data_IF_051873512964
#
_entry.id   IF_051873512964
#
_cell.length_a   1.000
_cell.length_b   1.000
_cell.length_c   1.000
_cell.angle_alpha   90.00
_cell.angle_beta   90.00
_cell.angle_gamma   90.00
#
_symmetry.space_group_name_H-M   'P 1'
#
loop_
_entity.id
_entity.type
_entity.pdbx_description
1 polymer ?
#
# COMPACT_ATOMS: atom_id res chain seq x y z
N UNK A 1 -29.79 -6.52 -6.46
CA UNK A 1 -29.26 -5.61 -5.52
C UNK A 1 -30.12 -5.39 -4.47
N UNK A 2 -29.02 -5.46 -3.17
CA UNK A 2 -29.51 -5.55 -2.01
C UNK A 2 -30.18 -3.94 -1.67
N UNK A 3 -31.67 -4.33 -1.30
CA UNK A 3 -32.51 -2.77 -1.35
C UNK A 3 -31.87 -1.66 -0.07
N UNK A 4 -32.17 -0.21 0.28
CA UNK A 4 -31.50 0.42 1.13
C UNK A 4 -32.14 -0.53 2.63
N UNK A 5 -33.21 -0.58 2.36
CA UNK A 5 -34.23 -1.15 3.63
C UNK A 5 -33.41 -2.77 4.46
N UNK A 6 -33.36 -3.35 3.07
CA UNK A 6 -32.62 -4.65 3.62
C UNK A 6 -30.98 -4.41 3.91
N UNK A 7 -30.53 -3.36 3.61
CA UNK A 7 -29.07 -3.13 4.11
C UNK A 7 -29.23 -2.48 5.73
N UNK A 8 -30.36 -1.51 5.65
CA UNK A 8 -30.40 -1.47 7.38
C UNK A 8 -30.97 -2.59 8.11
N UNK A 9 -31.35 -3.94 8.23
CA UNK A 9 -32.22 -5.10 8.99
C UNK A 9 -30.71 -5.77 9.04
N UNK A 10 -29.92 -5.97 7.87
CA UNK A 10 -28.35 -6.90 7.59
C UNK A 10 -27.52 -6.12 8.59
N UNK A 11 -27.45 -5.37 8.69
CA UNK A 11 -26.51 -4.04 9.62
C UNK A 11 -27.20 -4.91 10.91
N UNK A 12 -28.33 -4.35 11.46
CA UNK A 12 -28.58 -5.44 13.41
C UNK A 12 -28.74 -6.13 12.93
N UNK A 13 -28.99 -7.29 12.30
CA UNK A 13 -29.34 -9.06 12.16
C UNK A 13 -27.86 -9.36 11.88
N UNK A 14 -26.90 -8.91 11.58
CA UNK A 14 -26.09 -9.63 10.38
C UNK A 14 -26.02 -10.58 9.55
N UNK A 15 -25.32 -11.53 9.46
CA UNK A 15 -25.06 -11.84 8.00
C UNK A 15 -24.28 -13.40 7.93
N UNK A 16 -24.41 -14.25 7.69
CA UNK A 16 -23.57 -15.28 7.34
C UNK A 16 -22.56 -14.91 6.04
N UNK A 17 -21.49 -15.40 6.64
CA UNK A 17 -20.04 -15.08 5.63
C UNK A 17 -20.33 -16.36 4.49
N UNK A 18 -20.41 -15.92 3.23
CA UNK A 18 -20.24 -16.80 2.38
C UNK A 18 -18.91 -17.04 1.52
N UNK A 19 -18.36 -18.09 1.58
CA UNK A 19 -17.08 -18.43 0.80
C UNK A 19 -16.89 -18.04 -0.19
N UNK A 20 -16.03 -17.29 -0.50
CA UNK A 20 -15.75 -16.51 -1.68
C UNK A 20 -13.80 -16.66 -2.28
N UNK A 21 -13.71 -18.49 -2.75
CA UNK A 21 -12.36 -19.11 -2.88
C UNK A 21 -11.67 -18.15 -4.07
N UNK A 22 -12.17 -17.23 -5.03
CA UNK A 22 -12.02 -16.38 -5.70
C UNK A 22 -10.95 -15.43 -5.06
N UNK A 23 -11.34 -14.64 -4.47
CA UNK A 23 -10.95 -13.66 -3.32
C UNK A 23 -10.13 -13.76 -2.08
N UNK A 24 -10.48 -15.01 -1.29
CA UNK A 24 -9.86 -15.49 0.17
C UNK A 24 -9.86 -16.84 0.08
N UNK A 25 -9.68 -17.28 -1.34
CA UNK A 25 -9.02 -19.12 -1.46
C UNK A 25 -7.06 -19.07 -0.93
N UNK A 26 -7.15 -20.01 -0.47
CA UNK A 26 -5.91 -19.91 0.17
C UNK A 26 -4.14 -19.46 -0.66
N UNK A 27 -4.99 -19.85 -1.68
CA UNK A 27 -3.84 -20.32 -2.82
C UNK A 27 -3.94 -18.50 -3.83
N UNK A 28 -4.89 -17.94 -3.44
CA UNK A 28 -4.76 -16.15 -3.93
C UNK A 28 -4.15 -15.90 -2.95
N UNK A 29 -4.48 -16.14 -1.76
CA UNK A 29 -3.72 -15.24 -0.72
C UNK A 29 -2.03 -15.44 -0.78
N UNK A 30 -1.89 -16.44 -0.89
CA UNK A 30 -0.06 -17.18 -0.65
C UNK A 30 0.38 -16.39 -2.41
N UNK A 31 -0.46 -16.81 -3.11
CA UNK A 31 0.24 -16.21 -4.60
C UNK A 31 0.93 -14.55 -4.36
N UNK A 32 -0.28 -13.71 -3.83
CA UNK A 32 -0.19 -12.46 -3.72
C UNK A 32 1.64 -12.19 -2.37
N UNK A 33 0.67 -12.84 -1.47
CA UNK A 33 1.81 -12.38 -0.33
C UNK A 33 3.59 -13.00 -0.57
N UNK A 34 3.64 -14.06 -0.86
CA UNK A 34 4.97 -14.53 -1.30
C UNK A 34 5.41 -13.61 -2.44
N UNK A 35 4.88 -12.99 -3.63
CA UNK A 35 5.25 -12.45 -4.36
C UNK A 35 6.00 -10.97 -3.80
N UNK A 36 4.63 -10.36 -2.98
CA UNK A 36 5.18 -9.19 -2.14
C UNK A 36 6.14 -9.00 -1.02
N UNK A 37 6.09 -10.91 -0.21
CA UNK A 37 7.50 -10.90 0.35
C UNK A 37 8.97 -10.75 -0.47
N UNK A 38 8.67 -11.40 -1.52
CA UNK A 38 9.72 -11.68 -1.80
C UNK A 38 10.23 -10.42 -2.87
N UNK A 39 9.33 -9.55 -3.22
CA UNK A 39 9.71 -8.30 -3.56
C UNK A 39 10.43 -7.43 -2.63
N UNK A 40 10.14 -7.53 -1.19
CA UNK A 40 10.54 -6.87 -0.38
C UNK A 40 12.09 -7.21 0.25
N UNK A 41 11.76 -9.09 0.49
CA UNK A 41 13.48 -9.12 0.23
C UNK A 41 14.62 -9.03 -0.55
N UNK A 42 13.91 -8.76 -1.79
CA UNK A 42 14.71 -8.56 -2.75
C UNK A 42 15.13 -7.09 -2.60
N UNK A 43 14.52 -6.28 -2.30
CA UNK A 43 14.45 -4.88 -2.52
C UNK A 43 15.87 -4.53 -1.06
N UNK A 44 15.31 -5.29 0.08
CA UNK A 44 16.08 -5.03 1.29
C UNK A 44 17.30 -5.96 0.86
N UNK A 45 17.33 -7.24 0.24
CA UNK A 45 18.46 -7.48 -0.09
C UNK A 45 19.63 -6.60 -0.77
N UNK A 46 19.29 -6.42 -2.24
CA UNK A 46 19.86 -4.93 -2.85
C UNK A 46 20.12 -4.17 -1.95
N UNK A 47 19.39 -3.12 -1.23
CA UNK A 47 20.41 -2.25 -0.46
C UNK A 47 21.09 -2.27 0.93
N UNK A 48 21.19 -3.32 1.77
CA UNK A 48 21.77 -3.76 2.80
C UNK A 48 23.47 -4.41 2.19
N UNK A 49 23.11 -5.25 0.77
CA UNK A 49 24.22 -5.65 0.33
C UNK A 49 24.93 -4.46 -0.92
N UNK A 50 24.57 -3.42 -0.53
CA UNK A 50 25.36 -2.51 -1.57
C UNK A 50 24.89 -2.59 -3.05
N UNK A 51 23.88 -2.83 -3.74
CA UNK A 51 23.63 -3.66 -5.34
C UNK A 51 22.42 -2.58 -5.46
N UNK A 52 23.05 -1.66 -5.21
CA UNK A 52 21.87 -0.32 -5.75
C UNK A 52 22.70 1.08 -6.30
N UNK A 53 22.67 1.52 -7.16
CA UNK A 53 23.52 3.18 -7.76
C UNK A 53 23.69 3.64 -6.62
N UNK A 54 24.93 3.86 -6.51
CA UNK A 54 25.57 4.95 -5.52
C UNK A 54 24.46 6.29 -5.40
N UNK A 55 24.57 7.48 -6.74
CA UNK A 55 23.36 8.02 -6.44
C UNK A 55 22.05 7.77 -5.30
N UNK A 56 21.94 6.79 -4.95
CA UNK A 56 20.71 5.94 -3.67
C UNK A 56 21.06 6.13 -2.62
N UNK A 57 22.43 5.94 -2.21
CA UNK A 57 23.04 5.73 -0.73
C UNK A 57 23.14 7.22 0.09
N UNK A 58 22.78 7.37 0.63
CA UNK A 58 22.82 8.43 1.54
C UNK A 58 24.47 8.63 3.01
N UNK A 59 24.86 9.42 3.08
CA UNK A 59 25.71 9.57 3.69
C UNK A 59 25.72 9.33 4.96
N UNK A 60 24.30 8.66 5.64
CA UNK A 60 24.61 7.56 7.22
C UNK A 60 24.49 6.36 6.33
N UNK A 61 24.25 5.96 4.83
CA UNK A 61 23.84 4.78 4.55
C UNK A 61 25.97 4.38 4.69
N UNK A 62 26.28 5.20 3.94
CA UNK A 62 27.81 4.82 4.07
C UNK A 62 28.74 5.13 4.94
N UNK A 63 28.55 6.40 6.03
CA UNK A 63 29.23 6.36 7.34
C UNK A 63 28.89 5.59 8.42
N UNK A 64 27.57 5.78 8.59
CA UNK A 64 26.78 5.19 9.99
C UNK A 64 26.71 3.55 9.78
N UNK A 65 25.54 2.88 8.70
CA UNK A 65 25.26 1.54 7.99
C UNK A 65 26.76 1.04 7.42
N UNK A 66 27.70 1.43 7.03
CA UNK A 66 29.01 1.14 6.29
C UNK A 66 28.41 0.12 5.09
N UNK A 67 27.30 0.39 4.57
CA UNK A 67 27.15 0.34 3.09
C UNK A 67 27.61 0.21 1.86
N UNK A 68 28.44 -0.68 1.23
CA UNK A 68 29.78 -0.08 0.05
C UNK A 68 29.41 -0.36 -0.77
N UNK A 69 29.03 0.66 -2.10
CA UNK A 69 28.86 -0.12 -3.45
C UNK A 69 29.42 -1.44 -4.21
N UNK A 70 28.32 -2.38 -4.16
CA UNK A 70 29.53 -3.57 -4.98
C UNK A 70 28.57 -4.03 -6.26
N UNK A 71 28.35 -2.74 -7.00
CA UNK A 71 27.84 -2.96 -8.07
C UNK A 71 28.76 -3.31 -9.16
N UNK A 72 29.78 -2.51 -9.23
CA UNK A 72 30.89 -2.38 -10.06
C UNK A 72 31.95 -4.18 -9.54
N UNK A 73 31.97 -4.30 -8.98
CA UNK A 73 32.45 -5.67 -8.38
C UNK A 73 31.51 -7.12 -8.58
N UNK A 74 30.18 -6.36 -8.50
CA UNK A 74 29.37 -8.07 -9.08
C UNK A 74 28.28 -7.36 -9.98
N UNK A 75 28.51 -7.19 -11.09
CA UNK A 75 27.63 -6.33 -11.84
C UNK A 75 26.83 -7.52 -12.41
N UNK A 76 26.80 -8.75 -12.62
CA UNK A 76 25.80 -10.03 -12.98
C UNK A 76 24.84 -10.22 -11.89
N UNK A 77 24.95 -10.26 -10.53
CA UNK A 77 23.80 -10.05 -9.37
C UNK A 77 22.88 -8.50 -9.46
N UNK A 78 23.96 -7.59 -9.47
CA UNK A 78 22.73 -6.39 -9.15
C UNK A 78 22.37 -6.45 -10.64
N UNK A 79 22.65 -7.02 -12.13
CA UNK A 79 21.53 -7.20 -12.61
C UNK A 79 20.34 -7.98 -12.58
N UNK A 80 20.66 -8.90 -11.98
CA UNK A 80 19.55 -10.49 -11.46
C UNK A 80 18.78 -9.79 -11.12
N UNK A 81 19.49 -9.16 -9.78
CA UNK A 81 18.34 -8.27 -8.40
C UNK A 81 17.82 -7.10 -8.93
N UNK A 82 17.29 -6.57 -9.84
CA UNK A 82 17.16 -5.32 -10.46
C UNK A 82 16.08 -5.82 -10.91
N UNK A 83 16.05 -7.12 -12.46
CA UNK A 83 15.46 -7.38 -13.03
C UNK A 83 14.66 -8.34 -12.20
N UNK A 84 14.97 -8.91 -11.07
CA UNK A 84 13.94 -9.41 -10.41
C UNK A 84 12.88 -8.61 -9.45
N UNK A 85 13.75 -7.71 -9.02
CA UNK A 85 12.71 -6.40 -8.57
C UNK A 85 11.60 -5.80 -9.54
N UNK A 86 12.26 -5.69 -10.91
CA UNK A 86 11.10 -5.05 -11.79
C UNK A 86 10.06 -6.34 -11.78
N UNK A 87 10.59 -7.11 -12.58
CA UNK A 87 9.18 -8.40 -12.67
C UNK A 87 8.23 -8.82 -11.52
N UNK A 88 8.94 -8.54 -10.34
CA UNK A 88 7.83 -9.03 -9.32
C UNK A 88 7.19 -8.11 -8.50
N UNK A 89 7.65 -6.82 -8.93
CA UNK A 89 6.50 -5.90 -8.47
C UNK A 89 5.39 -5.43 -9.87
N UNK A 90 6.40 -5.65 -10.98
CA UNK A 90 4.79 -5.07 -12.36
C UNK A 90 3.90 -6.73 -12.37
N UNK A 91 4.20 -7.65 -11.58
CA UNK A 91 3.59 -8.59 -11.20
C UNK A 91 2.34 -8.56 -10.32
N UNK A 92 3.00 -7.31 -9.08
CA UNK A 92 2.13 -6.95 -8.26
C UNK A 92 1.20 -6.14 -8.83
N UNK A 93 1.69 -5.00 -9.87
CA UNK A 93 0.62 -3.90 -10.48
C UNK A 93 -0.64 -4.84 -10.91
N UNK A 94 -0.53 -5.60 -12.11
CA UNK A 94 -1.48 -6.76 -12.25
C UNK A 94 -2.39 -7.26 -11.79
N UNK A 95 -1.45 -8.12 -10.48
CA UNK A 95 -2.66 -8.67 -9.88
C UNK A 95 -3.18 -7.34 -8.66
N UNK A 96 -2.79 -6.54 -8.56
CA UNK A 96 -3.70 -5.48 -7.54
C UNK A 96 -4.68 -5.13 -8.43
N UNK A 97 -4.29 -4.47 -9.62
CA UNK A 97 -5.91 -3.94 -9.96
C UNK A 97 -6.44 -5.19 -10.23
N UNK A 98 -6.12 -6.38 -11.12
CA UNK A 98 -7.19 -7.43 -10.84
C UNK A 98 -7.81 -7.84 -9.53
N UNK A 99 -7.33 -7.87 -8.77
CA UNK A 99 -7.94 -8.06 -7.20
C UNK A 99 -8.70 -6.74 -7.10
N UNK A 100 -8.59 -5.54 -7.11
CA UNK A 100 -9.57 -4.30 -7.15
C UNK A 100 -10.94 -4.71 -8.13
N UNK A 101 -10.65 -5.42 -9.19
CA UNK A 101 -11.60 -5.36 -9.70
C UNK A 101 -12.10 -6.52 -9.60
N UNK A 102 -11.89 -7.54 -9.12
CA UNK A 102 -13.04 -8.48 -8.83
C UNK A 102 -13.69 -7.89 -7.55
N UNK A 103 -13.12 -7.47 -7.00
CA UNK A 103 -13.33 -6.93 -5.44
C UNK A 103 -14.59 -5.94 -6.22
N UNK A 104 -14.59 -5.20 -6.85
CA UNK A 104 -15.67 -4.12 -7.28
C UNK A 104 -16.90 -4.35 -8.35
N UNK A 105 -16.50 -5.77 -9.39
CA UNK A 105 -17.46 -6.83 -9.69
C UNK A 105 -18.42 -7.44 -8.48
N UNK A 106 -17.73 -8.01 -7.28
CA UNK A 106 -18.48 -8.25 -6.34
C UNK A 106 -19.20 -7.43 -5.63
N UNK A 107 -18.85 -5.89 -5.43
CA UNK A 107 -19.35 -4.87 -5.22
C UNK A 107 -20.74 -4.71 -5.63
N UNK A 108 -20.74 -4.44 -7.05
CA UNK A 108 -21.59 -3.78 -8.02
C UNK A 108 -22.78 -4.89 -7.93
N UNK A 109 -22.54 -6.13 -7.72
CA UNK A 109 -23.10 -7.74 -7.67
C UNK A 109 -23.72 -7.75 -6.74
N UNK A 110 -23.52 -7.20 -5.20
CA UNK A 110 -23.93 -7.34 -3.64
C UNK A 110 -23.55 -8.63 -3.50
N UNK A 111 -23.04 -9.53 -4.02
CA UNK A 111 -22.46 -10.61 -3.55
C UNK A 111 -21.00 -10.86 -2.68
N UNK A 112 -20.02 -9.40 -2.62
CA UNK A 112 -19.10 -9.66 -1.70
C UNK A 112 -19.02 -9.06 -0.68
N UNK A 113 -18.85 -9.91 0.89
CA UNK A 113 -19.59 -9.88 2.18
C UNK A 113 -18.27 -8.62 2.36
N UNK A 114 -18.58 -7.70 3.65
CA UNK A 114 -17.19 -6.89 4.23
C UNK A 114 -16.21 -7.62 4.36
N UNK A 115 -15.74 -8.75 4.65
CA UNK A 115 -14.96 -9.45 5.25
C UNK A 115 -13.90 -9.76 3.78
N UNK A 116 -14.23 -10.46 2.70
CA UNK A 116 -14.22 -10.17 1.29
C UNK A 116 -13.49 -9.39 1.13
N UNK A 117 -14.50 -8.24 1.03
CA UNK A 117 -13.62 -7.16 0.49
C UNK A 117 -12.68 -5.95 1.13
N UNK A 118 -12.91 -6.47 2.56
CA UNK A 118 -11.67 -5.92 3.23
C UNK A 118 -10.34 -6.64 3.16
N UNK A 119 -10.54 -8.21 2.48
CA UNK A 119 -9.10 -8.63 2.05
C UNK A 119 -8.78 -8.21 0.87
N UNK A 120 -9.88 -8.22 -0.01
CA UNK A 120 -9.27 -7.07 -1.69
C UNK A 120 -8.43 -6.03 -1.20
N UNK A 121 -8.98 -5.45 -0.24
CA UNK A 121 -8.52 -3.89 0.33
C UNK A 121 -7.17 -3.75 0.76
N UNK A 122 -6.70 -4.66 1.50
CA UNK A 122 -5.64 -5.60 1.78
C UNK A 122 -4.62 -5.51 1.38
N UNK A 123 -4.87 -6.95 0.12
CA UNK A 123 -3.86 -6.71 -0.85
C UNK A 123 -3.53 -5.59 -1.77
N UNK A 124 -4.63 -4.68 -2.07
CA UNK A 124 -4.29 -3.76 -2.78
C UNK A 124 -3.52 -2.75 -2.37
N UNK A 125 -3.46 -2.41 -0.78
CA UNK A 125 -2.66 -2.05 -0.37
C UNK A 125 -1.03 -2.36 -0.18
N UNK A 126 -0.91 -3.65 -0.19
CA UNK A 126 0.32 -4.41 0.17
C UNK A 126 0.90 -4.48 -0.83
N UNK A 127 0.30 -4.22 -2.48
CA UNK A 127 0.69 -4.25 -4.10
C UNK A 127 1.53 -2.63 -3.83
N UNK A 128 0.28 -1.60 -3.39
CA UNK A 128 0.48 -0.37 -3.87
C UNK A 128 2.24 -0.27 -3.08
N UNK A 129 2.28 -0.42 -1.34
CA UNK A 129 3.28 -0.60 -0.93
C UNK A 129 4.61 -1.28 -1.10
N UNK A 130 4.80 -2.58 -2.39
CA UNK A 130 5.30 -3.10 -2.83
C UNK A 130 5.82 -2.11 -4.61
N UNK A 131 5.09 -1.38 -4.89
CA UNK A 131 5.54 -0.45 -5.79
C UNK A 131 6.07 0.26 -5.25
N UNK A 132 6.01 1.13 -4.44
CA UNK A 132 6.49 2.25 -3.87
C UNK A 132 7.46 2.26 -3.26
N UNK A 133 8.13 1.12 -2.84
CA UNK A 133 9.45 0.49 -2.39
C UNK A 133 10.25 -0.23 -3.39
N UNK A 134 9.56 -0.51 -4.79
CA UNK A 134 10.40 -0.82 -6.31
C UNK A 134 10.93 0.38 -6.47
N UNK A 135 9.91 1.02 -6.76
CA UNK A 135 10.34 2.82 -7.35
C UNK A 135 11.25 3.36 -6.87
N UNK A 136 11.78 3.88 -5.51
CA UNK A 136 12.81 4.09 -5.13
C UNK A 136 14.00 3.67 -4.96
N UNK A 137 14.30 2.21 -5.34
CA UNK A 137 15.54 1.68 -5.53
C UNK A 137 15.64 1.73 -7.66
N UNK A 138 14.64 1.26 -8.22
CA UNK A 138 14.88 1.78 -9.80
C UNK A 138 14.81 3.16 -10.39
N UNK A 139 14.29 3.74 -9.61
CA UNK A 139 14.01 5.85 -10.31
C UNK A 139 16.04 5.62 -11.30
N UNK A 140 17.19 5.24 -10.74
CA UNK A 140 18.18 5.37 -11.49
C UNK A 140 17.65 5.16 -12.78
N UNK A 141 17.65 3.56 -12.96
CA UNK A 141 17.07 2.78 -14.19
C UNK A 141 16.06 3.10 -14.94
N UNK A 142 14.88 3.43 -14.18
CA UNK A 142 13.70 3.94 -15.01
C UNK A 142 13.98 5.22 -15.86
N UNK A 143 14.33 6.12 -14.85
CA UNK A 143 15.01 7.40 -15.97
C UNK A 143 16.00 7.42 -16.98
N UNK A 144 16.57 6.28 -17.38
CA UNK A 144 17.21 5.81 -18.27
C UNK A 144 16.19 4.97 -19.36
N UNK A 145 15.01 4.47 -18.71
CA UNK A 145 13.92 3.58 -19.26
C UNK A 145 13.01 4.40 -19.72
N UNK A 146 12.73 5.14 -20.25
CA UNK A 146 11.48 6.09 -20.45
C UNK A 146 9.75 5.27 -20.41
N UNK A 147 10.08 4.02 -21.43
CA UNK A 147 8.77 3.17 -21.73
C UNK A 147 8.38 2.56 -20.13
N UNK A 148 9.73 1.36 -19.35
CA UNK A 148 9.48 0.80 -18.43
C UNK A 148 8.79 2.05 -17.09
N UNK A 149 8.74 3.01 -17.42
CA UNK A 149 8.62 4.27 -16.18
C UNK A 149 7.41 4.83 -16.60
N UNK A 150 6.54 4.93 -17.80
CA UNK A 150 5.40 5.48 -18.01
C UNK A 150 4.65 4.42 -17.97
N UNK A 151 5.18 2.70 -18.63
CA UNK A 151 4.17 1.72 -17.88
C UNK A 151 3.91 1.09 -16.84
N UNK A 152 5.03 1.53 -15.82
CA UNK A 152 4.54 1.18 -14.25
C UNK A 152 3.83 2.11 -13.70
N UNK A 153 4.49 3.70 -13.82
CA UNK A 153 3.49 4.63 -13.50
C UNK A 153 1.61 4.94 -13.56
N UNK A 154 1.66 4.18 -14.73
CA UNK A 154 0.24 4.01 -15.61
C UNK A 154 -0.34 3.45 -14.38
N UNK A 155 0.09 2.18 -14.18
CA UNK A 155 -0.20 1.03 -13.68
C UNK A 155 -0.60 1.82 -12.15
N UNK A 156 0.70 1.60 -11.41
CA UNK A 156 0.59 2.36 -10.21
C UNK A 156 -0.79 3.72 -9.58
N UNK A 157 -0.44 4.29 -10.96
CA UNK A 157 -1.75 5.44 -10.84
C UNK A 157 -3.17 4.98 -10.98
N UNK A 158 -3.32 4.21 -11.97
CA UNK A 158 -4.17 3.04 -11.87
C UNK A 158 -4.76 2.45 -10.77
N UNK A 159 -3.90 1.86 -10.20
CA UNK A 159 -4.20 1.05 -8.63
C UNK A 159 -4.46 2.01 -7.76
N UNK A 160 -3.81 3.26 -7.86
CA UNK A 160 -4.26 3.68 -6.64
C UNK A 160 -5.40 4.84 -6.65
N UNK A 161 -6.05 5.03 -8.02
CA UNK A 161 -7.52 5.58 -8.11
C UNK A 161 -8.21 4.23 -8.08
N UNK A 162 -7.84 3.37 -7.92
CA UNK A 162 -9.22 2.23 -7.71
C UNK A 162 -8.79 1.93 -6.61
N UNK A 163 -7.82 2.14 -5.44
CA UNK A 163 -7.65 2.30 -3.99
C UNK A 163 -8.38 3.42 -3.00
N UNK A 164 -8.06 4.23 -3.45
CA UNK A 164 -9.02 5.61 -3.21
C UNK A 164 -10.67 5.18 -3.38
N UNK A 165 -10.62 4.70 -4.18
CA UNK A 165 -12.33 4.74 -4.99
C UNK A 165 -12.83 3.45 -3.88
N UNK A 166 -12.00 2.36 -3.46
CA UNK A 166 -12.45 1.17 -2.89
C UNK A 166 -12.13 1.23 -1.62
N UNK A 167 -12.02 2.02 -1.07
CA UNK A 167 -11.66 2.73 0.40
C UNK A 167 -13.43 3.50 0.77
N UNK A 168 -14.19 3.87 -0.25
CA UNK A 168 -15.15 4.66 0.14
C UNK A 168 -16.28 3.63 1.29
N UNK A 169 -16.76 2.65 1.11
CA UNK A 169 -17.54 1.47 2.14
C UNK A 169 -16.81 1.64 3.50
N UNK A 170 -15.33 1.95 3.35
CA UNK A 170 -14.79 1.62 4.87
C UNK A 170 -14.86 3.12 5.57
N UNK A 171 -15.40 4.07 5.31
CA UNK A 171 -15.44 5.38 5.78
C UNK A 171 -16.61 5.41 6.78
N UNK A 172 -17.28 4.41 6.92
CA UNK A 172 -18.29 4.28 7.89
C UNK A 172 -17.92 3.41 9.03
N UNK A 173 -18.43 4.59 10.34
CA UNK A 173 -18.34 3.79 11.44
C UNK A 173 -18.31 2.18 11.78
N UNK A 174 -19.47 1.63 10.98
CA UNK A 174 -19.97 0.16 11.19
C UNK A 174 -18.86 -0.69 10.68
N UNK A 175 -18.19 -0.30 9.61
CA UNK A 175 -17.59 -0.80 8.99
C UNK A 175 -16.41 -1.41 9.75
N UNK A 176 -16.76 -3.25 9.56
CA UNK A 176 -16.06 -4.29 10.35
C UNK A 176 -15.78 -4.15 11.73
N UNK A 177 -17.17 -3.33 12.25
CA UNK A 177 -17.21 -3.46 13.84
C UNK A 177 -18.45 -4.45 13.90
N UNK A 178 -18.21 -5.65 14.97
CA UNK A 178 -19.00 -6.40 15.16
C UNK A 178 -20.33 -5.49 16.21
N UNK A 179 -21.04 -5.10 15.26
CA UNK A 179 -22.31 -4.55 16.68
C UNK A 179 -22.76 -5.46 17.55
N UNK A 180 -22.20 -6.02 18.13
CA UNK A 180 -22.80 -6.78 19.68
C UNK A 180 -24.25 -5.95 20.28
N UNK A 181 -25.30 -6.06 20.07
CA UNK A 181 -26.32 -5.62 20.08
C UNK A 181 -27.07 -6.63 21.47
N UNK A 182 -26.80 -6.62 22.65
CA UNK A 182 -27.34 -7.17 23.51
C UNK A 182 -27.25 -8.70 23.63
N UNK A 183 -26.34 -9.37 24.81
CA UNK A 183 -26.13 -10.52 25.14
C UNK A 183 -27.44 -11.55 25.81
N UNK A 184 -28.75 -10.38 25.75
CA UNK A 184 -29.80 -11.24 26.43
C UNK A 184 -30.66 -11.52 25.64
N UNK A 185 -30.67 -11.43 24.31
CA UNK A 185 -31.47 -12.33 22.99
C UNK A 185 -30.69 -13.09 22.33
N UNK A 186 -28.78 -12.65 22.08
CA UNK A 186 -28.46 -13.72 21.75
C UNK A 186 -28.14 -15.17 21.94
N UNK A 187 -28.86 -16.10 21.38
CA UNK A 187 -28.54 -17.04 20.92
C UNK A 187 -27.16 -17.47 20.67
N UNK A 188 -25.95 -16.95 21.07
CA UNK A 188 -24.35 -17.19 20.83
C UNK A 188 -24.49 -18.69 20.69
N UNK A 189 -25.25 -19.34 19.55
CA UNK A 189 -24.42 -20.83 19.92
C UNK A 189 -25.57 -21.32 18.67
N UNK A 190 -26.55 -20.60 17.80
CA UNK A 190 -27.57 -21.22 16.63
C UNK A 190 -27.18 -20.32 15.41
N UNK A 191 -26.71 -19.61 14.90
CA UNK A 191 -27.26 -19.11 13.79
C UNK A 191 -25.57 -18.06 12.55
N UNK A 192 -24.43 -18.47 13.19
CA UNK A 192 -22.86 -17.97 12.66
C UNK A 192 -23.31 -16.36 12.11
N UNK A 193 -24.48 -15.77 12.19
CA UNK A 193 -24.41 -14.19 11.70
C UNK A 193 -23.22 -13.07 12.22
N UNK A 194 -22.54 -12.62 11.51
CA UNK A 194 -21.97 -11.62 11.78
C UNK A 194 -22.19 -10.39 10.82
N UNK A 195 -21.49 -9.22 11.54
CA UNK A 195 -21.31 -8.18 10.69
C UNK A 195 -20.38 -7.92 9.84
N UNK A 196 -19.68 -8.72 9.37
CA UNK A 196 -18.36 -9.30 8.64
C UNK A 196 -18.98 -9.67 7.31
N UNK A 197 -20.08 -10.78 7.38
CA UNK A 197 -20.86 -11.34 6.38
C UNK A 197 -21.61 -10.43 5.37
N UNK A 198 -21.90 -9.03 6.22
CA UNK A 198 -22.76 -7.95 5.56
C UNK A 198 -22.49 -7.64 4.31
N UNK A 199 -23.22 -7.66 3.01
CA UNK A 199 -22.85 -7.05 1.69
C UNK A 199 -21.97 -5.98 2.24
N UNK A 200 -20.71 -5.84 1.66
CA UNK A 200 -20.20 -4.78 1.38
C UNK A 200 -20.64 -3.53 0.59
N UNK A 201 -21.65 -3.65 -0.41
CA UNK A 201 -22.53 -2.63 -1.45
C UNK A 201 -23.00 -1.98 -0.37
N UNK A 202 -23.89 -2.38 0.88
CA UNK A 202 -24.23 -1.94 1.29
C UNK A 202 -23.85 0.08 2.15
N UNK A 203 -22.28 -0.62 2.31
CA UNK A 203 -21.69 0.87 3.09
C UNK A 203 -21.15 1.16 1.61
N UNK A 204 -21.42 1.57 0.40
CA UNK A 204 -21.60 2.29 -0.56
C UNK A 204 -21.70 3.83 -0.69
N UNK A 205 -21.27 4.58 -0.85
CA UNK A 205 -21.65 5.93 0.15
C UNK A 205 -22.95 6.29 1.25
N UNK A 206 -22.83 5.66 2.00
CA UNK A 206 -23.44 5.59 3.31
C UNK A 206 -22.81 5.70 4.45
N UNK A 207 -22.56 6.36 5.24
CA UNK A 207 -22.19 6.40 6.86
C UNK A 207 -23.59 5.99 8.01
N UNK A 208 -23.09 5.04 8.51
CA UNK A 208 -23.71 3.92 9.32
C UNK A 208 -22.94 4.39 11.24
N UNK A 209 -24.38 4.53 12.21
CA UNK A 209 -23.58 4.56 13.33
C UNK A 209 -23.36 6.44 13.39
N UNK A 210 -22.28 6.78 14.36
CA UNK A 210 -21.73 8.12 15.05
C UNK A 210 -21.19 8.77 13.43
N UNK A 211 -21.48 8.14 12.43
CA UNK A 211 -20.60 8.96 11.52
C UNK A 211 -19.47 8.21 10.45
N UNK A 212 -18.36 9.17 10.64
CA UNK A 212 -17.11 8.67 9.73
C UNK A 212 -16.36 7.58 11.13
N UNK A 213 -15.42 6.57 10.54
CA UNK A 213 -14.73 5.72 11.26
C UNK A 213 -13.20 7.00 11.44
N UNK A 214 -13.09 7.12 12.53
CA UNK A 214 -11.92 7.83 12.82
C UNK A 214 -10.36 7.69 12.32
N UNK A 215 -10.44 6.26 11.54
CA UNK A 215 -8.94 5.66 11.18
C UNK A 215 -9.31 5.61 9.51
N UNK A 216 -10.04 5.56 8.49
CA UNK A 216 -10.46 5.53 7.37
C UNK A 216 -9.88 7.25 6.83
N UNK A 217 -9.88 8.20 7.42
CA UNK A 217 -9.08 9.44 6.88
C UNK A 217 -8.09 9.62 6.98
N UNK A 218 -6.72 9.00 7.93
CA UNK A 218 -5.85 8.52 8.27
C UNK A 218 -5.12 8.03 7.11
N UNK A 219 -5.69 6.63 7.04
CA UNK A 219 -5.66 5.61 6.02
C UNK A 219 -5.09 6.74 4.96
N UNK A 220 -6.61 7.03 4.22
CA UNK A 220 -6.29 8.07 3.35
C UNK A 220 -5.47 9.04 3.00
N UNK A 221 -4.76 10.00 3.93
CA UNK A 221 -3.86 11.15 4.13
C UNK A 221 -2.53 9.98 3.62
N UNK A 222 -2.55 9.11 4.35
CA UNK A 222 -0.95 8.68 4.46
C UNK A 222 -1.25 7.76 3.25
N UNK A 223 -1.78 7.55 2.60
CA UNK A 223 -2.09 6.56 1.04
C UNK A 223 -1.40 8.16 -0.10
N UNK A 224 -2.44 9.03 -0.53
CA UNK A 224 -2.36 10.28 -0.81
C UNK A 224 -0.81 10.60 -0.59
N UNK A 225 -0.53 11.20 0.47
CA UNK A 225 1.02 11.69 0.42
C UNK A 225 2.28 10.71 0.50
N UNK A 226 2.14 9.53 0.48
CA UNK A 226 3.03 8.53 -0.03
C UNK A 226 3.21 8.09 -1.47
N UNK A 227 2.10 8.22 -1.96
CA UNK A 227 2.01 8.63 -3.53
C UNK A 227 2.53 9.57 -4.50
N UNK A 228 1.86 10.94 -3.98
CA UNK A 228 2.51 12.51 -4.07
C UNK A 228 4.08 12.73 -4.01
N UNK A 229 4.04 12.21 -2.82
CA UNK A 229 5.74 12.43 -2.38
C UNK A 229 6.60 11.73 -3.18
N UNK A 230 6.34 10.27 -3.58
CA UNK A 230 7.03 9.45 -4.32
C UNK A 230 7.13 9.65 -5.53
N UNK A 231 6.11 10.06 -6.26
CA UNK A 231 5.87 10.47 -7.57
C UNK A 231 6.95 11.49 -8.21
N UNK A 232 6.43 12.52 -6.87
CA UNK A 232 7.66 13.92 -7.14
C UNK A 232 8.89 13.61 -7.02
N UNK A 233 9.18 12.50 -6.29
CA UNK A 233 10.52 12.02 -5.76
C UNK A 233 11.00 11.50 -7.46
N UNK A 234 10.75 10.88 -8.28
CA UNK A 234 11.18 10.11 -9.24
C UNK A 234 11.14 11.40 -10.71
N UNK A 235 10.42 12.30 -10.43
CA UNK A 235 10.50 13.31 -11.50
C UNK A 235 11.26 14.26 -10.96
N UNK A 236 11.93 14.43 -10.04
CA UNK A 236 13.42 14.99 -9.15
C UNK A 236 12.55 16.26 -8.95
N UNK A 237 11.20 16.62 -9.42
CA UNK A 237 10.66 18.25 -8.23
C UNK A 237 10.64 17.73 -6.58
N UNK A 238 10.44 16.44 -5.81
CA UNK A 238 10.59 16.25 -4.66
C UNK A 238 12.24 16.41 -4.02
N UNK A 239 13.00 16.05 -5.01
CA UNK A 239 14.61 15.81 -4.22
C UNK A 239 15.01 17.31 -4.57
N UNK A 240 14.29 18.13 -5.49
CA UNK A 240 14.99 19.42 -5.29
C UNK A 240 14.33 20.11 -4.34
N UNK A 241 13.03 19.96 -3.62
CA UNK A 241 12.35 20.47 -2.98
C UNK A 241 12.80 20.25 -1.47
N UNK A 242 13.04 19.14 -1.50
CA UNK A 242 13.89 18.18 -0.36
C UNK A 242 15.31 18.83 -0.28
N UNK A 243 15.95 18.79 -0.69
CA UNK A 243 16.92 20.01 -0.79
C UNK A 243 17.17 20.97 -0.11
N UNK A 244 16.33 21.72 -1.28
CA UNK A 244 16.34 23.11 -1.37
C UNK A 244 15.94 23.55 0.56
N UNK A 245 14.23 22.68 1.09
CA UNK A 245 13.82 22.90 2.48
C UNK A 245 14.46 22.55 3.58
N UNK A 246 15.07 21.41 3.12
CA UNK A 246 14.84 20.51 4.37
C UNK A 246 17.20 20.30 4.46
N UNK A 247 17.50 19.96 3.14
CA UNK A 247 19.08 19.28 3.69
C UNK A 247 19.78 20.62 3.47
N UNK A 248 19.73 21.48 3.09
CA UNK A 248 20.44 22.71 2.96
C UNK A 248 20.42 23.68 3.81
N UNK A 249 19.63 23.41 4.75
CA UNK A 249 19.29 24.07 6.10
C UNK A 249 20.05 23.24 7.45
N UNK A 250 19.77 22.02 7.39
CA UNK A 250 20.71 21.51 8.22
C UNK A 250 21.95 21.13 8.04
N UNK A 251 22.51 21.05 6.70
CA UNK A 251 23.89 21.25 6.02
C UNK A 251 24.90 22.47 6.92
N UNK A 252 23.51 23.79 6.67
CA UNK A 252 24.22 24.82 7.09
C UNK A 252 24.42 24.51 8.47
N UNK A 253 23.52 25.00 9.37
CA UNK A 253 22.92 24.37 10.49
C UNK A 253 24.29 23.91 11.09
N UNK A 254 24.44 22.20 10.69
CA UNK A 254 25.67 21.14 10.92
C UNK A 254 27.18 22.11 10.91
N UNK A 255 27.37 23.01 9.89
CA UNK A 255 28.25 23.72 9.40
C UNK A 255 28.60 24.50 10.52
N UNK A 256 27.87 25.59 10.02
CA UNK A 256 27.77 26.66 11.77
C UNK A 256 28.22 25.88 13.24
N UNK A 257 27.61 24.80 13.75
CA UNK A 257 27.83 24.06 14.90
C UNK A 257 29.77 23.54 14.66
N UNK A 258 29.47 22.99 13.94
CA UNK A 258 31.23 22.82 13.80
C UNK A 258 32.10 23.77 14.03
N UNK A 259 32.00 24.81 13.06
CA UNK A 259 32.79 26.04 12.97
C UNK A 259 33.15 26.85 14.13
N UNK A 260 32.01 27.10 14.80
CA UNK A 260 31.71 27.39 16.45
C UNK A 260 33.24 27.28 17.09
N UNK A 261 33.71 25.89 17.39
CA UNK A 261 34.83 25.42 18.10
C UNK A 261 36.18 26.28 17.44
N UNK A 262 36.14 26.06 16.08
CA UNK A 262 37.68 26.54 15.30
C UNK A 262 37.42 28.52 15.36
N UNK A 263 36.78 28.88 16.40
CA UNK A 263 36.76 30.56 15.90
C UNK A 263 36.53 31.26 17.94
N UNK A 264 36.63 30.14 18.35
CA UNK A 264 37.22 30.90 19.89
C UNK A 264 38.51 30.62 19.94
N UNK A 265 38.77 32.02 20.08
CA UNK A 265 40.89 32.65 20.47
C UNK A 265 41.37 31.65 21.77
#
# INVERSE_FOLDING_TARGET
MVTSEGCGRLLVSGAKIKPDADISGIGVILAFLITAYASFVAILAAYVCGMVEPELLSLADVKVMRIRPRTERHPRVHRILRQTIVVLSDQQIVTGIAIMTAGFVGLRSGQISVYHYQIVLYLAWLSSSVHLSALTLLRPFLNRHTGVKVWRLVGMGALFIMLIIGLVPTVSYDWGIINFMDPKDSSIGENDLTGWGVPASCFWGKTYADGVNNDAPIGYVLLIVSYVWKIGDVFGSGRKFYAARIRRPLESAVESLLTRPAKSP
#
